data_IF_321720783778
#
_entry.id   IF_321720783778
#
_cell.length_a   1.000
_cell.length_b   1.000
_cell.length_c   1.000
_cell.angle_alpha   90.00
_cell.angle_beta   90.00
_cell.angle_gamma   90.00
#
_symmetry.space_group_name_H-M   'P 1'
#
loop_
_entity.id
_entity.type
_entity.pdbx_description
1 polymer ?
#
# COMPACT_ATOMS: atom_id res chain seq x y z
N UNK A 1 22.43 18.36 -16.89
CA UNK A 1 21.89 18.62 -15.95
C UNK A 1 21.84 18.54 -14.84
N UNK A 2 21.10 19.80 -14.34
CA UNK A 2 21.37 20.14 -12.57
C UNK A 2 21.69 18.81 -11.70
N UNK A 3 22.94 18.85 -11.22
CA UNK A 3 23.08 17.34 -9.97
C UNK A 3 21.72 17.93 -8.80
N UNK A 4 20.88 16.56 -8.85
CA UNK A 4 20.01 16.88 -7.54
C UNK A 4 20.25 16.80 -6.72
N UNK A 5 20.48 17.99 -5.85
CA UNK A 5 21.05 18.07 -4.60
C UNK A 5 20.04 17.93 -3.33
N UNK A 6 20.19 17.64 -2.50
CA UNK A 6 19.70 16.89 -0.72
C UNK A 6 18.49 17.58 -0.80
N UNK A 7 18.27 19.07 -1.11
CA UNK A 7 16.99 20.32 -1.14
C UNK A 7 16.20 19.85 -2.20
N UNK A 8 16.83 19.63 -3.81
CA UNK A 8 16.01 19.68 -4.42
C UNK A 8 15.18 17.98 -4.10
N UNK A 9 15.59 16.75 -3.52
CA UNK A 9 15.21 15.99 -3.07
C UNK A 9 14.12 15.67 -1.82
N UNK A 10 14.71 16.71 -1.41
CA UNK A 10 13.34 17.05 -0.19
C UNK A 10 12.41 17.34 -0.44
N UNK A 11 12.21 18.52 -1.67
CA UNK A 11 11.12 19.55 -2.11
C UNK A 11 10.22 18.70 -2.75
N UNK A 12 10.88 17.78 -3.70
CA UNK A 12 10.33 16.59 -4.49
C UNK A 12 9.45 15.33 -3.99
N UNK A 13 10.05 14.77 -2.67
CA UNK A 13 9.37 13.95 -1.86
C UNK A 13 8.51 14.12 -0.11
N UNK A 14 8.87 15.76 0.19
CA UNK A 14 8.14 16.22 1.43
C UNK A 14 6.72 16.25 0.86
N UNK A 15 5.97 15.51 1.05
CA UNK A 15 4.38 15.54 0.82
C UNK A 15 3.68 16.36 1.43
N UNK A 16 4.29 16.71 3.41
CA UNK A 16 3.60 17.24 4.54
C UNK A 16 4.11 18.89 3.70
N UNK A 17 5.02 19.40 3.30
CA UNK A 17 5.77 20.67 2.70
C UNK A 17 4.96 21.02 1.43
N UNK A 18 4.63 19.87 0.65
CA UNK A 18 3.92 20.21 -0.34
C UNK A 18 2.25 20.34 -0.12
N UNK A 19 1.74 19.47 0.71
CA UNK A 19 -0.10 20.42 0.76
C UNK A 19 0.39 20.89 2.26
N UNK A 20 -0.19 21.99 2.37
CA UNK A 20 0.48 22.87 3.55
C UNK A 20 -1.07 22.33 4.71
N UNK A 21 -2.08 21.87 4.27
CA UNK A 21 -3.10 21.82 4.84
C UNK A 21 -3.14 20.04 4.82
N UNK A 22 -2.20 19.59 5.20
CA UNK A 22 -2.21 17.13 5.11
C UNK A 22 -2.55 17.38 6.42
N UNK A 23 -2.72 18.36 6.96
CA UNK A 23 -3.31 18.27 9.00
C UNK A 23 -4.63 17.93 8.67
N UNK A 24 -5.51 17.84 7.74
CA UNK A 24 -6.63 18.79 7.68
C UNK A 24 -7.27 16.75 6.68
N UNK A 25 -6.34 16.36 6.06
CA UNK A 25 -6.39 15.17 5.76
C UNK A 25 -6.56 14.00 6.59
N UNK A 26 -5.43 14.52 7.15
CA UNK A 26 -5.31 13.23 8.22
C UNK A 26 -6.45 13.09 9.12
N UNK A 27 -6.79 14.24 9.73
CA UNK A 27 -8.06 14.62 10.63
C UNK A 27 -9.48 13.48 9.85
N UNK A 28 -9.28 14.17 8.81
CA UNK A 28 -10.65 13.38 8.23
C UNK A 28 -10.25 11.96 7.72
N UNK A 29 -9.09 11.46 7.66
CA UNK A 29 -9.38 10.08 7.83
C UNK A 29 -9.41 9.17 9.09
N UNK A 30 -9.06 10.28 10.23
CA UNK A 30 -9.10 9.42 11.72
C UNK A 30 -10.23 9.57 11.74
N UNK A 31 -11.15 10.54 11.78
CA UNK A 31 -12.79 10.59 11.74
C UNK A 31 -13.25 9.73 11.01
N UNK A 32 -13.12 9.90 9.51
CA UNK A 32 -13.73 8.50 8.66
C UNK A 32 -13.46 7.32 8.90
N UNK A 33 -12.38 6.88 9.62
CA UNK A 33 -12.06 5.49 9.93
C UNK A 33 -12.78 5.15 11.36
N UNK A 34 -12.49 6.10 12.16
CA UNK A 34 -13.86 6.06 13.62
C UNK A 34 -15.04 5.70 13.13
N UNK A 35 -15.79 6.57 12.42
CA UNK A 35 -17.12 6.25 11.83
C UNK A 35 -16.93 4.66 11.35
N UNK A 36 -15.89 4.47 10.14
CA UNK A 36 -16.31 2.96 9.80
C UNK A 36 -16.12 1.94 11.07
N UNK A 37 -15.39 1.86 11.54
CA UNK A 37 -15.50 1.15 12.68
C UNK A 37 -16.65 1.03 13.39
N UNK A 38 -17.21 2.07 13.76
CA UNK A 38 -18.61 2.52 14.73
C UNK A 38 -20.06 1.93 14.02
N UNK A 39 -19.97 2.08 12.46
CA UNK A 39 -21.11 1.57 11.62
C UNK A 39 -21.24 0.29 10.99
N UNK A 40 -19.72 -0.37 10.70
CA UNK A 40 -19.53 -1.29 10.23
C UNK A 40 -19.42 -2.74 10.85
N UNK A 41 -19.56 -3.90 10.73
CA UNK A 41 -18.80 -4.96 11.50
C UNK A 41 -17.44 -5.02 11.36
N UNK A 42 -16.53 -5.21 12.09
CA UNK A 42 -15.22 -5.47 12.17
C UNK A 42 -14.96 -6.18 13.06
N UNK A 43 -13.32 -6.66 13.08
CA UNK A 43 -12.63 -8.05 14.19
C UNK A 43 -11.58 -6.72 14.04
N UNK A 44 -11.06 -6.03 15.04
CA UNK A 44 -9.86 -5.56 15.09
C UNK A 44 -8.55 -6.24 15.88
N UNK A 45 -7.39 -5.52 15.63
CA UNK A 45 -5.83 -6.09 16.13
C UNK A 45 -5.97 -7.38 16.06
N UNK A 46 -6.32 -8.10 15.03
CA UNK A 46 -6.15 -9.90 14.61
C UNK A 46 -4.01 -9.67 14.44
N UNK A 47 -3.50 -10.59 15.71
CA UNK A 47 -2.50 -10.91 15.41
C UNK A 47 -1.90 -11.77 14.35
N UNK A 48 -1.16 -11.15 13.23
CA UNK A 48 -0.53 -12.02 12.01
C UNK A 48 1.06 -12.48 12.56
N UNK A 49 1.54 -12.14 13.18
CA UNK A 49 2.76 -12.10 14.40
C UNK A 49 2.78 -12.04 15.33
N UNK A 50 4.43 -11.64 15.73
CA UNK A 50 4.71 -11.57 17.12
C UNK A 50 4.79 -10.09 17.96
N UNK A 51 5.36 -9.05 16.86
CA UNK A 51 5.54 -7.79 17.04
C UNK A 51 3.93 -6.71 17.27
N UNK A 52 3.95 -5.86 18.23
CA UNK A 52 3.05 -5.03 18.53
C UNK A 52 2.49 -4.56 17.42
N UNK A 53 2.58 -3.88 16.48
CA UNK A 53 2.65 -3.50 15.42
C UNK A 53 2.06 -4.33 14.24
N UNK A 54 2.43 -5.99 13.94
CA UNK A 54 1.63 -7.12 13.54
C UNK A 54 0.36 -7.56 13.38
N UNK A 55 0.03 -6.56 13.24
CA UNK A 55 -2.00 -6.64 13.54
C UNK A 55 -2.44 -6.38 12.14
N UNK A 56 -3.45 -6.79 12.24
CA UNK A 56 -4.91 -6.37 11.31
C UNK A 56 -5.77 -6.21 11.46
N UNK A 57 -6.90 -5.78 11.20
CA UNK A 57 -8.24 -4.85 10.97
C UNK A 57 -8.88 -5.67 10.04
N UNK A 58 -10.27 -6.31 10.41
CA UNK A 58 -10.75 -7.16 9.43
C UNK A 58 -12.41 -6.49 9.44
N UNK A 59 -12.84 -6.64 8.22
CA UNK A 59 -14.29 -5.96 7.88
C UNK A 59 -14.59 -7.03 6.59
N UNK A 60 -15.57 -8.07 7.68
CA UNK A 60 -15.96 -9.36 6.87
C UNK A 60 -17.03 -8.95 6.03
N UNK A 61 -17.15 -9.84 5.17
CA UNK A 61 -18.16 -9.72 3.97
C UNK A 61 -19.57 -10.11 4.56
N UNK A 62 -20.93 -9.67 3.91
CA UNK A 62 -22.31 -10.47 4.13
C UNK A 62 -22.63 -11.42 3.27
N UNK A 63 -21.17 -11.87 2.98
CA UNK A 63 -21.57 -13.43 2.03
C UNK A 63 -20.45 -14.07 1.76
N UNK A 64 -20.34 -15.56 2.00
CA UNK A 64 -19.41 -16.06 1.57
C UNK A 64 -18.83 -16.19 1.00
N UNK A 65 -17.34 -16.60 0.82
CA UNK A 65 -16.71 -16.64 -0.84
C UNK A 65 -16.79 -15.12 -1.38
N UNK A 66 -16.59 -14.07 -0.70
CA UNK A 66 -16.35 -12.97 -1.43
C UNK A 66 -14.89 -12.74 -1.88
N UNK A 67 -14.62 -11.71 -2.49
CA UNK A 67 -13.42 -11.20 -2.68
C UNK A 67 -12.69 -10.27 -1.94
N UNK A 68 -11.41 -10.84 -1.45
CA UNK A 68 -10.99 -9.88 -0.69
C UNK A 68 -9.68 -8.67 -1.46
N UNK A 69 -10.39 -8.10 -0.50
CA UNK A 69 -8.80 -6.24 -0.44
C UNK A 69 -8.31 -5.85 0.69
N UNK A 70 -7.34 -6.72 0.50
CA UNK A 70 -6.00 -5.93 1.16
C UNK A 70 -5.97 -4.77 1.21
N UNK A 71 -5.44 -3.87 2.35
CA UNK A 71 -5.48 -2.69 1.90
C UNK A 71 -3.70 -2.35 3.19
N UNK A 72 -3.14 -1.95 2.49
CA UNK A 72 -1.50 -1.49 3.19
C UNK A 72 -1.55 0.14 3.02
N UNK A 73 -1.04 0.77 4.45
CA UNK A 73 -1.19 2.20 4.79
C UNK A 73 0.50 2.59 4.08
N UNK A 74 0.05 4.30 3.94
CA UNK A 74 1.10 4.55 3.74
C UNK A 74 2.23 5.23 4.85
N UNK A 75 2.69 6.46 4.72
CA UNK A 75 3.22 7.63 5.46
C UNK A 75 5.23 6.79 5.90
N UNK A 76 5.46 6.96 4.96
CA UNK A 76 6.83 6.60 4.64
C UNK A 76 7.60 5.31 5.49
N UNK A 77 6.92 4.26 5.78
CA UNK A 77 7.22 3.27 6.68
C UNK A 77 8.14 3.32 8.17
N UNK A 78 7.51 5.26 8.66
CA UNK A 78 8.36 5.54 9.47
C UNK A 78 6.59 6.51 10.43
N UNK A 79 5.95 6.27 9.98
CA UNK A 79 4.32 6.72 10.60
C UNK A 79 3.15 6.48 9.89
N UNK A 80 2.17 6.81 10.73
CA UNK A 80 0.57 6.51 10.55
C UNK A 80 0.29 4.77 10.91
N UNK A 81 -0.56 4.43 11.02
CA UNK A 81 -1.63 3.32 11.39
C UNK A 81 -2.53 2.63 10.79
N UNK A 82 -2.77 1.69 10.72
CA UNK A 82 -4.30 0.90 10.01
C UNK A 82 -5.24 1.71 10.73
N UNK A 83 -5.37 2.25 11.98
CA UNK A 83 -6.90 2.75 12.76
C UNK A 83 -6.73 4.24 11.82
N UNK A 84 -5.88 4.67 11.70
CA UNK A 84 -6.42 6.15 10.61
C UNK A 84 -6.86 5.68 8.93
N UNK A 85 -6.91 4.02 8.68
CA UNK A 85 -7.19 3.95 7.42
C UNK A 85 -8.77 2.84 7.47
N UNK A 86 -9.05 2.91 7.99
CA UNK A 86 -10.39 1.47 8.63
C UNK A 86 -11.32 2.99 7.54
N UNK A 87 -11.54 4.24 7.16
CA UNK A 87 -12.55 5.11 6.46
C UNK A 87 -12.23 4.55 5.38
N UNK A 88 -11.51 3.53 4.24
CA UNK A 88 -11.32 2.89 2.65
C UNK A 88 -12.19 1.63 2.76
N UNK A 89 -12.94 0.49 4.14
CA UNK A 89 -13.46 -0.08 4.39
C UNK A 89 -14.95 0.01 3.54
N UNK A 90 -15.78 0.61 4.10
CA UNK A 90 -17.28 0.82 3.61
C UNK A 90 -17.71 0.80 2.49
N UNK A 91 -16.66 1.75 1.20
CA UNK A 91 -17.28 1.87 -0.17
C UNK A 91 -16.30 0.26 -0.69
N UNK A 92 -15.67 -0.06 -0.42
CA UNK A 92 -14.95 -1.83 -0.78
C UNK A 92 -16.30 -2.75 -0.12
N UNK A 93 -16.61 -2.76 0.96
CA UNK A 93 -17.87 -3.44 1.81
C UNK A 93 -19.06 -3.34 0.70
N UNK A 94 -19.18 -2.20 0.25
CA UNK A 94 -20.58 -2.27 -0.27
C UNK A 94 -20.73 -2.66 -1.78
N UNK A 95 -19.27 -2.43 -2.14
CA UNK A 95 -19.00 -3.69 -3.68
C UNK A 95 -19.17 -5.30 -3.24
N UNK A 96 -19.06 -5.78 -2.06
CA UNK A 96 -19.38 -7.10 -1.87
C UNK A 96 -18.18 -7.22 -1.44
N UNK A 97 -16.67 -6.82 -1.24
CA UNK A 97 -15.74 -7.54 -0.87
C UNK A 97 -15.79 -7.74 1.08
N UNK A 98 -14.75 -8.76 1.41
CA UNK A 98 -14.39 -8.63 2.81
C UNK A 98 -12.82 -7.98 2.89
N UNK A 99 -12.64 -6.80 3.54
CA UNK A 99 -11.82 -5.72 3.77
C UNK A 99 -10.95 -6.16 4.99
N UNK A 100 -9.49 -6.06 4.51
CA UNK A 100 -8.39 -6.27 5.91
C UNK A 100 -7.74 -5.06 5.50
N UNK A 101 -7.36 -5.15 6.69
CA UNK A 101 -6.60 -3.33 6.75
C UNK A 101 -5.05 -3.74 7.83
N UNK A 102 -3.94 -3.70 6.84
CA UNK A 102 -2.89 -4.15 7.20
C UNK A 102 -2.18 -2.94 8.21
N UNK A 103 -1.36 -3.15 9.39
CA UNK A 103 -0.37 -2.72 10.39
C UNK A 103 0.71 -3.39 10.04
N UNK A 104 2.03 -2.78 10.46
CA UNK A 104 3.36 -2.99 10.23
C UNK A 104 4.34 -2.18 11.54
N UNK A 105 5.10 -2.68 11.99
CA UNK A 105 6.25 -1.93 12.38
C UNK A 105 6.85 -0.90 11.90
N UNK A 106 7.09 0.10 12.60
CA UNK A 106 7.85 1.58 11.62
C UNK A 106 9.72 1.82 11.62
N UNK A 107 10.18 2.27 10.72
CA UNK A 107 11.23 2.77 10.87
C UNK A 107 11.61 3.73 11.52
N UNK A 108 12.56 3.75 12.43
CA UNK A 108 13.90 3.18 12.36
C UNK A 108 13.43 1.93 13.24
N UNK A 109 12.54 1.88 14.20
CA UNK A 109 12.68 0.78 15.24
C UNK A 109 13.41 0.87 16.38
N UNK A 110 14.16 0.33 17.38
CA UNK A 110 14.19 0.45 18.58
C UNK A 110 15.82 -0.29 18.39
N UNK A 111 16.93 0.64 19.49
CA UNK A 111 18.23 -0.11 19.17
C UNK A 111 18.37 -1.46 19.01
N UNK A 112 17.48 -2.30 20.20
CA UNK A 112 17.48 -3.45 20.01
C UNK A 112 16.39 -4.14 18.80
N UNK A 113 15.59 -4.07 18.43
CA UNK A 113 14.89 -3.95 17.27
C UNK A 113 15.01 -3.15 16.20
N UNK A 114 15.89 -3.03 15.19
CA UNK A 114 15.56 -2.35 14.12
C UNK A 114 15.07 -2.38 12.97
N UNK A 115 14.00 -1.96 12.99
CA UNK A 115 13.09 -2.22 11.69
C UNK A 115 13.77 -1.68 10.06
N UNK A 116 14.01 -2.02 8.68
CA UNK A 116 13.94 -1.62 7.57
C UNK A 116 12.99 -1.75 6.84
N UNK A 117 12.91 -1.11 6.04
CA UNK A 117 11.75 -1.26 5.12
C UNK A 117 11.77 -2.38 4.22
N UNK A 118 12.97 -3.58 3.93
CA UNK A 118 12.62 -5.25 3.97
C UNK A 118 12.02 -5.73 4.48
N UNK A 119 12.39 -5.57 5.75
CA UNK A 119 11.17 -6.54 7.16
C UNK A 119 10.26 -6.17 7.26
N UNK A 120 9.59 -4.57 7.11
CA UNK A 120 8.16 -4.39 6.74
C UNK A 120 7.65 -4.78 5.37
N UNK A 121 8.07 -4.98 4.56
CA UNK A 121 7.86 -5.98 3.07
C UNK A 121 7.81 -7.60 3.73
N UNK A 122 8.28 -8.23 4.74
CA UNK A 122 8.38 -9.35 4.92
C UNK A 122 7.23 -9.26 5.97
N UNK A 123 7.40 -8.13 6.79
CA UNK A 123 5.57 -8.10 7.45
C UNK A 123 4.52 -8.35 6.88
N UNK A 124 4.55 -7.79 5.99
CA UNK A 124 3.23 -7.42 5.02
C UNK A 124 3.18 -8.88 4.33
N UNK A 125 4.65 -9.41 4.03
CA UNK A 125 4.03 -11.14 3.45
C UNK A 125 3.27 -11.94 3.98
N UNK A 126 3.45 -11.98 5.78
CA UNK A 126 3.43 -12.49 6.56
C UNK A 126 1.64 -12.00 6.87
N UNK A 127 1.40 -11.00 7.15
CA UNK A 127 0.24 -10.68 7.16
C UNK A 127 -1.09 -11.68 5.88
N UNK A 128 -0.64 -11.20 4.37
CA UNK A 128 -1.19 -11.48 3.55
C UNK A 128 -1.15 -13.68 3.62
N UNK A 129 0.05 -13.99 3.86
CA UNK A 129 0.13 -15.99 4.13
C UNK A 129 -1.07 -16.07 5.45
N UNK A 130 -1.37 -15.37 6.44
CA UNK A 130 -2.42 -14.94 7.84
C UNK A 130 -3.77 -15.33 6.70
N UNK A 131 -3.78 -14.10 5.93
CA UNK A 131 -5.13 -13.63 5.26
C UNK A 131 -5.91 -14.79 4.81
N UNK A 132 -4.69 -15.15 3.67
CA UNK A 132 -4.85 -16.39 2.47
C UNK A 132 -5.45 -17.89 3.91
N UNK A 133 -4.92 -18.22 4.99
CA UNK A 133 -4.75 -19.07 6.00
C UNK A 133 -6.49 -18.86 6.52
N UNK A 134 -6.69 -17.58 6.79
CA UNK A 134 -7.58 -17.78 7.71
C UNK A 134 -9.20 -16.68 7.56
N UNK A 135 -8.70 -16.11 6.36
CA UNK A 135 -10.16 -14.97 5.79
C UNK A 135 -11.57 -16.01 5.47
N UNK A 136 -11.09 -17.10 5.72
CA UNK A 136 -12.95 -17.60 4.94
C UNK A 136 -13.84 -18.17 6.09
N UNK A 137 -12.99 -17.65 7.83
CA UNK A 137 -13.94 -17.57 8.71
C UNK A 137 -14.50 -16.66 8.47
N UNK A 138 -13.81 -15.49 7.81
CA UNK A 138 -14.27 -13.89 7.59
C UNK A 138 -15.24 -13.78 6.67
N UNK A 139 -16.19 -14.58 5.80
CA UNK A 139 -16.14 -14.73 4.58
C UNK A 139 -15.58 -14.53 3.20
N UNK A 140 -14.15 -14.54 3.06
CA UNK A 140 -13.41 -13.90 2.86
C UNK A 140 -12.98 -15.19 1.43
N UNK A 141 -12.81 -15.40 0.46
CA UNK A 141 -12.50 -16.11 -0.82
C UNK A 141 -10.74 -15.99 -0.76
N UNK A 142 -10.41 -16.75 0.08
CA UNK A 142 -9.12 -16.80 0.20
C UNK A 142 -8.17 -17.09 -1.64
N UNK A 143 -8.68 -17.58 -2.83
CA UNK A 143 -8.01 -17.70 -3.58
C UNK A 143 -8.97 -16.32 -4.39
N UNK A 144 -8.95 -15.27 -4.20
CA UNK A 144 -9.42 -14.37 -4.64
C UNK A 144 -9.07 -12.99 -3.93
N UNK A 145 -7.56 -12.92 -3.45
CA UNK A 145 -6.88 -11.90 -2.86
C UNK A 145 -6.02 -10.64 -3.41
N UNK A 146 -6.50 -9.84 -3.66
CA UNK A 146 -6.51 -8.30 -4.32
C UNK A 146 -5.59 -6.90 -3.14
N UNK A 147 -4.64 -6.55 -3.42
CA UNK A 147 -3.63 -5.84 -2.72
C UNK A 147 -3.50 -4.27 -3.23
N UNK A 148 -4.33 -3.54 -2.77
CA UNK A 148 -4.33 -1.89 -2.16
C UNK A 148 -3.43 -1.37 -1.74
N UNK A 149 -2.93 -0.07 -1.76
CA UNK A 149 -1.73 0.69 -0.69
C UNK A 149 -1.74 1.82 -1.53
N UNK A 150 -1.74 2.87 -0.23
CA UNK A 150 -1.19 4.05 -0.79
C UNK A 150 0.06 4.74 -0.52
N UNK A 151 1.05 5.01 -1.38
CA UNK A 151 2.16 5.98 -0.84
C UNK A 151 2.77 4.69 -1.23
N UNK A 152 3.75 4.54 0.59
CA UNK A 152 4.85 3.36 1.08
C UNK A 152 3.80 2.37 1.13
N UNK A 153 2.79 2.32 1.41
CA UNK A 153 1.59 1.35 1.14
C UNK A 153 1.69 0.79 -0.53
N UNK A 154 1.66 1.48 -1.42
CA UNK A 154 1.75 1.42 -2.88
C UNK A 154 2.59 0.44 -3.40
N UNK A 155 4.01 1.11 -2.74
CA UNK A 155 4.98 0.43 -2.74
C UNK A 155 5.20 -1.16 -2.21
N UNK A 156 4.39 -1.49 -0.67
CA UNK A 156 4.99 -2.66 -0.55
C UNK A 156 3.46 -3.52 -1.14
N UNK A 157 2.37 -3.08 -1.80
CA UNK A 157 1.44 -3.53 -2.78
C UNK A 157 2.05 -4.06 -3.91
N UNK A 158 3.18 -3.24 -4.59
CA UNK A 158 4.44 -3.94 -5.68
C UNK A 158 4.66 -4.93 -5.06
N UNK A 159 5.52 -4.82 -4.22
CA UNK A 159 6.53 -6.05 -3.64
C UNK A 159 5.72 -7.43 -3.22
N UNK A 160 4.38 -6.93 -2.78
CA UNK A 160 3.17 -8.63 -2.84
C UNK A 160 3.04 -8.86 -3.81
N UNK A 161 3.35 -8.28 -5.14
CA UNK A 161 2.70 -8.69 -6.41
C UNK A 161 3.86 -9.64 -6.79
N UNK A 162 5.09 -9.39 -6.27
CA UNK A 162 6.49 -9.91 -6.84
C UNK A 162 6.99 -11.01 -6.36
N UNK A 163 6.04 -10.87 -4.98
CA UNK A 163 6.56 -11.88 -3.99
C UNK A 163 6.96 -13.41 -3.96
N UNK A 164 7.66 -13.95 -3.53
CA UNK A 164 8.05 -15.64 -3.81
C UNK A 164 7.43 -16.55 -2.95
N UNK A 165 6.11 -16.13 -2.61
CA UNK A 165 5.28 -16.86 -1.57
C UNK A 165 5.68 -18.40 -1.34
N UNK A 166 6.11 -19.30 -2.34
CA UNK A 166 6.22 -20.72 -1.95
C UNK A 166 7.83 -20.84 -0.62
N UNK A 167 8.73 -19.58 -0.88
CA UNK A 167 9.66 -19.33 0.03
C UNK A 167 9.37 -19.22 1.66
N UNK A 168 8.10 -18.18 1.29
CA UNK A 168 7.62 -17.83 2.87
C UNK A 168 7.22 -18.62 3.35
N UNK A 169 6.12 -19.95 2.67
CA UNK A 169 5.09 -21.34 3.11
C UNK A 169 5.23 -22.32 2.27
N UNK A 170 5.25 -23.42 2.11
CA UNK A 170 5.10 -24.65 1.58
C UNK A 170 3.70 -24.80 1.13
N UNK A 171 2.78 -24.33 1.96
CA UNK A 171 1.09 -24.71 2.13
C UNK A 171 1.06 -23.41 1.15
N UNK A 172 1.35 -22.32 0.69
CA UNK A 172 1.06 -21.09 0.09
C UNK A 172 0.82 -21.36 -1.62
N UNK A 173 -0.02 -20.73 -2.11
CA UNK A 173 0.39 -21.01 -3.49
C UNK A 173 0.87 -20.27 -3.97
N UNK A 174 1.78 -19.92 -5.20
CA UNK A 174 2.72 -19.60 -5.47
C UNK A 174 2.51 -18.05 -6.42
N UNK A 175 1.35 -18.31 -6.30
CA UNK A 175 0.42 -16.71 -6.97
C UNK A 175 -0.96 -16.37 -6.23
N UNK A 176 -0.60 -16.47 -4.50
CA UNK A 176 -1.30 -15.59 -3.72
C UNK A 176 -1.76 -14.38 -4.07
N UNK A 177 -1.35 -13.63 -4.43
CA UNK A 177 -1.35 -11.98 -5.01
C UNK A 177 -1.46 -11.98 -6.46
N UNK A 178 -2.54 -12.11 -7.16
CA UNK A 178 -2.59 -11.79 -8.10
C UNK A 178 -2.64 -10.27 -8.94
N UNK A 179 -3.73 -9.70 -8.37
CA UNK A 179 -4.21 -8.53 -8.67
C UNK A 179 -3.30 -7.35 -7.46
N UNK A 180 -3.16 -6.15 -8.00
CA UNK A 180 -2.70 -4.60 -7.05
C UNK A 180 -3.34 -3.46 -7.84
N UNK A 181 -3.52 -2.55 -6.72
CA UNK A 181 -4.20 -1.19 -6.97
C UNK A 181 -2.77 -0.53 -6.03
N UNK A 182 -1.43 0.21 -6.85
CA UNK A 182 -0.70 1.18 -6.40
C UNK A 182 -1.34 2.36 -6.27
N UNK A 183 -1.89 3.82 -5.20
CA UNK A 183 -1.79 4.64 -5.73
C UNK A 183 -0.87 5.24 -4.92
N UNK A 184 -0.02 6.23 -5.79
CA UNK A 184 1.04 7.17 -5.31
C UNK A 184 2.12 6.40 -4.75
N UNK A 185 2.35 5.14 -5.39
CA UNK A 185 3.31 4.48 -5.08
C UNK A 185 4.88 4.78 -5.11
N UNK A 186 5.80 4.41 -4.27
CA UNK A 186 7.43 4.45 -4.94
C UNK A 186 8.13 2.83 -5.23
N UNK A 187 8.89 3.12 -6.45
CA UNK A 187 9.37 2.10 -7.35
C UNK A 187 10.79 1.37 -7.29
N UNK A 188 11.35 3.09 -6.92
CA UNK A 188 12.60 3.15 -6.93
C UNK A 188 13.09 3.65 -5.62
N UNK A 189 13.58 3.25 -4.61
CA UNK A 189 14.58 3.96 -3.62
C UNK A 189 15.07 4.68 -3.60
N UNK A 190 15.77 4.76 -4.38
CA UNK A 190 17.64 5.72 -4.50
C UNK A 190 17.53 7.27 -4.01
N UNK A 191 16.27 7.55 -5.02
CA UNK A 191 16.07 9.35 -4.56
C UNK A 191 15.29 9.29 -2.99
N UNK A 192 14.61 8.15 -2.56
CA UNK A 192 14.31 8.67 -1.41
C UNK A 192 15.44 7.97 -0.35
N UNK A 193 16.51 7.42 -0.73
CA UNK A 193 17.64 7.21 0.47
C UNK A 193 18.53 8.75 0.36
N UNK A 194 17.97 9.55 -0.66
CA UNK A 194 18.85 11.06 -0.64
C UNK A 194 18.37 12.05 -0.04
N UNK A 195 16.81 11.58 0.61
CA UNK A 195 16.11 12.60 1.05
C UNK A 195 15.82 13.01 2.35
N UNK A 196 17.08 13.99 3.14
CA UNK A 196 16.99 13.89 4.44
C UNK A 196 15.65 14.32 4.83
N UNK A 197 14.64 14.47 4.54
CA UNK A 197 13.46 14.72 5.14
C UNK A 197 12.97 12.83 5.77
N UNK A 198 13.17 11.82 5.62
CA UNK A 198 13.14 10.88 5.56
C UNK A 198 14.10 9.79 6.21
N UNK A 199 15.39 10.13 5.50
CA UNK A 199 16.68 8.84 5.59
C UNK A 199 16.87 8.94 6.92
N UNK A 200 17.02 10.00 7.88
CA UNK A 200 17.00 9.81 9.27
C UNK A 200 16.28 8.77 9.66
N UNK A 201 15.14 8.59 9.75
CA UNK A 201 14.49 7.54 10.46
C UNK A 201 14.57 5.88 9.21
N UNK A 202 14.60 6.05 7.87
CA UNK A 202 14.09 4.60 7.38
C UNK A 202 16.41 3.91 7.19
N UNK A 203 16.84 4.94 7.06
CA UNK A 203 18.62 4.47 7.41
C UNK A 203 18.64 3.53 6.04
N UNK A 204 17.75 4.00 4.74
CA UNK A 204 17.98 3.37 3.42
C UNK A 204 19.55 2.80 3.35
N UNK A 205 20.00 2.05 2.60
CA UNK A 205 21.29 1.56 2.26
C UNK A 205 20.87 0.93 1.09
N UNK A 206 22.13 1.62 0.32
CA UNK A 206 22.44 0.46 -1.18
C UNK A 206 22.14 -0.32 -1.50
N UNK A 207 21.90 -1.67 -0.61
CA UNK A 207 21.88 -3.19 -0.68
C UNK A 207 20.09 -3.35 -0.13
N UNK A 208 19.94 -2.53 0.40
CA UNK A 208 18.36 -2.52 1.31
C UNK A 208 17.18 -1.43 -0.44
N UNK A 209 17.96 -0.29 -1.05
CA UNK A 209 17.44 -0.16 -2.32
C UNK A 209 17.41 -0.90 -3.08
N UNK A 210 18.24 -1.68 -3.33
CA UNK A 210 18.39 -2.80 -4.76
C UNK A 210 16.82 -3.99 -3.68
N UNK A 211 17.02 -4.55 -3.06
CA UNK A 211 16.15 -5.04 -2.37
C UNK A 211 14.57 -5.02 -2.31
N UNK A 212 14.21 -3.66 -2.23
CA UNK A 212 13.26 -2.94 -1.94
C UNK A 212 13.00 -2.04 -3.21
N UNK A 213 13.58 -2.16 -4.42
CA UNK A 213 13.51 -0.74 -5.46
C UNK A 213 12.63 -1.69 -6.55
N UNK A 214 11.02 -2.33 -6.42
CA UNK A 214 10.36 -2.91 -7.86
C UNK A 214 10.74 -2.88 -9.47
N UNK A 215 11.13 -1.62 -9.43
CA UNK A 215 11.12 -1.21 -10.97
C UNK A 215 12.42 -1.79 -11.42
N UNK A 216 13.54 -2.06 -10.19
CA UNK A 216 15.16 -3.06 -10.38
C UNK A 216 14.67 -4.24 -10.75
N UNK A 217 12.77 -4.95 -10.73
CA UNK A 217 13.06 -6.25 -10.41
C UNK A 217 12.71 -6.69 -12.17
N UNK A 218 12.31 -7.78 -12.53
CA UNK A 218 11.49 -8.44 -13.50
C UNK A 218 10.17 -8.49 -13.39
N UNK A 219 9.34 -8.14 -13.82
CA UNK A 219 7.77 -7.92 -14.53
C UNK A 219 8.02 -8.86 -13.60
N UNK A 220 6.38 -9.76 -12.58
CA UNK A 220 5.81 -10.88 -12.23
C UNK A 220 5.16 -11.65 -13.40
N UNK A 221 5.42 -12.79 -13.70
CA UNK A 221 4.90 -12.96 -14.68
C UNK A 221 3.00 -13.50 -14.31
N UNK A 222 2.33 -13.39 -15.47
CA UNK A 222 0.62 -13.53 -15.23
C UNK A 222 0.16 -12.61 -13.93
N UNK A 223 0.63 -11.65 -13.35
CA UNK A 223 0.01 -11.00 -12.33
C UNK A 223 -0.31 -9.23 -13.05
N UNK A 224 -0.87 -8.61 -11.87
CA UNK A 224 -1.48 -7.20 -12.67
C UNK A 224 -0.97 -6.29 -11.82
N UNK A 225 -0.39 -5.04 -11.72
CA UNK A 225 -0.76 -3.67 -11.04
C UNK A 225 -0.81 -2.96 -12.09
N UNK A 226 -2.24 -2.20 -11.27
CA UNK A 226 -2.92 -1.29 -11.74
C UNK A 226 -1.76 0.05 -10.75
N UNK A 227 -1.60 1.31 -11.26
CA UNK A 227 -1.09 2.87 -10.75
C UNK A 227 -1.80 3.58 -11.19
N UNK A 228 -2.12 4.28 -10.04
CA UNK A 228 -2.89 5.81 -9.89
C UNK A 228 -1.77 7.16 -9.46
N UNK A 229 -1.90 8.22 -9.58
CA UNK A 229 -0.93 9.18 -8.60
C UNK A 229 -2.26 10.30 -8.67
N UNK A 230 -1.91 11.15 -7.96
CA UNK A 230 -3.13 12.77 -7.68
C UNK A 230 -1.83 13.14 -8.82
N UNK A 231 -2.41 13.73 -9.76
CA UNK A 231 -2.07 14.08 -10.88
C UNK A 231 -1.56 15.73 -10.48
N UNK A 232 -1.77 16.58 -8.92
CA UNK A 232 -1.09 17.91 -8.62
C UNK A 232 0.20 17.00 -7.54
N UNK A 233 0.58 15.95 -7.86
CA UNK A 233 1.70 15.38 -7.06
C UNK A 233 2.93 16.19 -7.76
N UNK A 234 4.15 15.87 -6.75
CA UNK A 234 5.28 15.92 -7.80
C UNK A 234 5.55 15.72 -8.75
N UNK A 235 6.39 16.02 -9.30
CA UNK A 235 6.71 15.64 -10.72
C UNK A 235 7.79 14.04 -10.46
N UNK A 236 8.33 13.91 -9.14
CA UNK A 236 9.30 12.67 -8.77
C UNK A 236 8.06 11.73 -8.38
N UNK A 237 6.71 11.96 -7.40
CA UNK A 237 5.61 10.24 -8.18
C UNK A 237 5.09 10.52 -9.15
N UNK A 238 4.44 11.38 -10.07
CA UNK A 238 4.56 11.20 -11.82
C UNK A 238 5.13 10.74 -12.04
N UNK A 239 6.58 10.45 -11.93
CA UNK A 239 7.72 9.68 -12.63
C UNK A 239 7.41 8.66 -12.43
N UNK A 240 7.49 8.29 -10.72
CA UNK A 240 7.49 6.70 -10.18
C UNK A 240 6.24 5.83 -10.78
N UNK A 241 5.42 7.10 -11.02
CA UNK A 241 3.91 6.34 -11.78
C UNK A 241 4.44 5.48 -12.93
N UNK A 242 5.01 6.08 -13.94
CA UNK A 242 5.01 6.06 -15.39
C UNK A 242 6.35 5.00 -15.24
N UNK A 243 7.55 5.18 -14.30
CA UNK A 243 8.55 4.43 -14.12
C UNK A 243 8.57 3.19 -14.15
N UNK A 244 7.22 2.79 -12.97
CA UNK A 244 6.84 0.91 -13.21
C UNK A 244 6.35 0.37 -14.14
N UNK A 245 5.32 1.19 -14.80
CA UNK A 245 5.14 0.94 -16.33
C UNK A 245 5.90 0.44 -17.35
N UNK A 246 7.09 1.78 -17.62
CA UNK A 246 8.30 1.55 -18.05
C UNK A 246 9.29 0.25 -17.85
N UNK A 247 9.52 -0.07 -16.76
CA UNK A 247 10.05 -1.36 -16.22
C UNK A 247 9.31 -2.80 -16.62
N UNK A 248 8.28 -2.74 -15.82
CA UNK A 248 7.18 -3.71 -15.99
C UNK A 248 6.70 -4.12 -17.30
N UNK A 249 6.27 -2.96 -18.27
CA UNK A 249 5.52 -3.02 -19.28
C UNK A 249 3.97 -3.22 -19.27
N UNK A 250 3.40 -2.59 -19.88
CA UNK A 250 2.42 -2.58 -20.40
C UNK A 250 1.28 -4.05 -19.98
N UNK A 251 1.76 -5.23 -20.26
CA UNK A 251 1.03 -6.35 -19.68
C UNK A 251 0.86 -6.13 -18.93
N UNK A 252 2.10 -6.00 -17.91
CA UNK A 252 2.08 -6.10 -16.10
C UNK A 252 1.49 -5.08 -15.93
N UNK A 253 1.44 -3.73 -16.25
CA UNK A 253 0.66 -2.54 -15.71
C UNK A 253 0.05 -1.95 -16.59
N UNK A 254 -1.59 -2.28 -16.93
CA UNK A 254 -2.01 -2.10 -17.91
C UNK A 254 -2.82 -1.00 -17.96
N UNK A 255 -2.86 -0.64 -16.20
CA UNK A 255 -3.44 0.63 -16.10
C UNK A 255 -2.45 1.79 -15.82
N UNK A 256 -1.97 2.40 -16.28
CA UNK A 256 -1.08 3.94 -15.39
C UNK A 256 -1.71 5.57 -15.27
N UNK A 257 -2.61 6.00 -14.30
CA UNK A 257 -3.47 7.08 -14.71
C UNK A 257 -2.74 8.16 -13.64
N UNK A 258 -2.79 9.24 -14.11
CA UNK A 258 -2.98 10.55 -12.81
C UNK A 258 -4.36 10.84 -13.01
N UNK A 259 -4.69 11.16 -11.96
CA UNK A 259 -6.41 11.72 -11.14
C UNK A 259 -6.22 13.06 -11.25
N UNK A 260 -6.39 14.12 -12.19
CA UNK A 260 -6.62 15.49 -12.14
C UNK A 260 -7.24 15.91 -10.95
N UNK A 261 -6.49 16.75 -10.60
CA UNK A 261 -6.71 18.02 -9.32
C UNK A 261 -6.49 17.12 -7.91
N UNK A 262 -6.08 16.28 -7.98
CA UNK A 262 -5.81 15.46 -6.39
C UNK A 262 -4.52 15.47 -6.38
N UNK A 263 -4.40 16.00 -5.27
CA UNK A 263 -2.48 16.07 -4.29
C UNK A 263 -2.09 14.83 -3.53
N UNK A 264 -1.26 14.31 -3.39
CA UNK A 264 -0.52 13.16 -3.00
C UNK A 264 -1.86 12.20 -1.01
N UNK A 265 -2.41 13.21 -0.61
CA UNK A 265 -3.25 12.85 0.55
C UNK A 265 -4.92 12.68 0.00
N UNK A 266 -5.38 13.37 -0.91
CA UNK A 266 -6.80 13.65 -1.23
C UNK A 266 -6.55 12.71 -2.22
N UNK A 267 -5.80 12.19 -3.36
CA UNK A 267 -5.83 11.07 -3.99
C UNK A 267 -6.67 9.56 -3.21
N UNK A 268 -5.66 9.02 -2.39
CA UNK A 268 -6.48 7.86 -1.50
C UNK A 268 -8.08 8.45 -0.67
N UNK A 269 -8.26 9.76 -0.07
CA UNK A 269 -9.79 9.97 0.39
C UNK A 269 -10.42 9.85 -0.56
N UNK A 270 -10.34 10.20 -2.41
CA UNK A 270 -11.04 9.82 -3.50
C UNK A 270 -12.05 8.39 -3.59
N UNK A 271 -11.24 7.39 -2.49
CA UNK A 271 -11.69 6.08 -2.28
C UNK A 271 -13.38 6.25 -1.75
N UNK A 272 -13.78 7.10 -1.11
CA UNK A 272 -14.80 7.28 -0.46
C UNK A 272 -15.82 7.62 -1.65
N UNK A 273 -16.01 8.46 -2.76
CA UNK A 273 -16.52 7.91 -3.23
C UNK A 273 -16.74 7.13 -4.47
N UNK A 274 -18.04 6.31 -4.31
CA UNK A 274 -18.19 5.26 -5.03
C UNK A 274 -17.79 5.64 -6.48
N UNK A 275 -18.64 6.97 -7.04
CA UNK A 275 -18.05 6.90 -8.64
C UNK A 275 -16.95 7.32 -8.26
N UNK A 276 -15.74 7.48 -8.05
CA UNK A 276 -14.62 7.78 -8.49
C UNK A 276 -14.02 6.68 -9.41
N UNK A 277 -12.84 7.03 -10.35
CA UNK A 277 -11.98 6.30 -11.14
C UNK A 277 -11.09 4.77 -10.37
N UNK A 278 -11.31 5.64 -9.02
CA UNK A 278 -10.32 4.13 -8.48
C UNK A 278 -11.28 3.36 -7.86
N UNK A 279 -12.31 3.39 -7.38
CA UNK A 279 -13.37 2.35 -7.16
C UNK A 279 -13.74 1.74 -8.66
N UNK A 280 -14.15 2.11 -9.28
CA UNK A 280 -14.16 1.23 -11.03
C UNK A 280 -13.40 0.17 -10.92
N UNK A 281 -11.34 0.67 -11.03
CA UNK A 281 -11.03 0.05 -11.48
C UNK A 281 -10.25 -1.32 -10.02
N UNK A 282 -10.93 -0.91 -8.78
CA UNK A 282 -10.66 -1.98 -8.01
C UNK A 282 -12.33 -3.03 -8.07
N UNK A 283 -13.82 -2.30 -8.87
CA UNK A 283 -14.31 -3.44 -9.13
C UNK A 283 -13.74 -4.12 -10.26
N UNK A 284 -13.00 -3.89 -11.26
CA UNK A 284 -12.15 -4.95 -11.93
C UNK A 284 -11.20 -5.32 -11.60
N UNK A 285 -10.51 -5.02 -10.53
CA UNK A 285 -9.84 -5.97 -9.80
C UNK A 285 -10.24 -7.32 -9.14
N UNK A 286 -11.33 -7.02 -8.09
CA UNK A 286 -11.99 -7.87 -7.77
C UNK A 286 -12.59 -9.06 -8.16
N UNK A 287 -13.40 -8.36 -9.68
CA UNK A 287 -13.98 -8.88 -10.47
C UNK A 287 -13.48 -10.25 -11.24
#
# INVERSE_FOLDING_TARGET
MALKDAAWHDRMYNNRALVPDFADHFAGWRQGSELARQQRRCVLDVAYGDGPNETLDIFPANRPDAPVVVFIHGGYWRSLDKADHSFVAPPLLDMGACVVVVNYALCPGTEQQPITVPDIALQCARSLAWVWRHIGAHGGNRNNISVIGHSAGGHLAAMMLACRWKELGADLPADLVRKALSISGLFDLEPVRKTPFVQGDLRLTPAQVRRASPALWAAPKRRVLYTVVGGDESPEFLRHNELIRKAWGARAVPVCEASPGLNHFSVVSALTDPAHRLNQLIRQLIA
#
